data_IF_012307958632
#
_entry.id   IF_012307958632
#
_cell.length_a   1.000
_cell.length_b   1.000
_cell.length_c   1.000
_cell.angle_alpha   90.00
_cell.angle_beta   90.00
_cell.angle_gamma   90.00
#
_symmetry.space_group_name_H-M   'P 1'
#
loop_
_entity.id
_entity.type
_entity.pdbx_description
1 polymer ?
#
# COMPACT_ATOMS: atom_id res chain seq x y z
N UNK A 1 -30.40 -46.49 14.24
CA UNK A 1 -30.92 -45.29 13.63
C UNK A 1 -29.90 -44.38 13.64
N UNK A 2 -29.07 -44.20 13.22
CA UNK A 2 -27.99 -42.77 13.27
C UNK A 2 -28.88 -41.70 12.40
N UNK A 3 -28.41 -40.62 13.23
CA UNK A 3 -28.63 -39.27 12.64
C UNK A 3 -27.94 -39.16 11.52
N UNK A 4 -28.02 -38.92 9.99
CA UNK A 4 -26.88 -38.32 8.89
C UNK A 4 -27.12 -36.86 8.94
N UNK A 5 -26.16 -36.11 9.87
CA UNK A 5 -25.61 -34.88 9.38
C UNK A 5 -25.44 -34.54 8.07
N UNK A 6 -26.71 -33.93 7.94
CA UNK A 6 -26.76 -33.20 6.34
C UNK A 6 -25.93 -32.15 6.42
N UNK A 7 -24.64 -32.00 6.34
CA UNK A 7 -23.92 -31.13 6.05
C UNK A 7 -24.90 -30.00 4.89
N UNK A 8 -25.54 -29.21 5.30
CA UNK A 8 -25.70 -28.14 4.33
C UNK A 8 -24.93 -27.55 3.61
N UNK A 9 -25.15 -27.56 2.36
CA UNK A 9 -24.57 -27.02 1.46
C UNK A 9 -24.69 -25.64 0.95
N UNK A 10 -24.20 -25.04 1.91
CA UNK A 10 -24.31 -23.19 2.57
C UNK A 10 -23.68 -22.78 1.35
N UNK A 11 -24.21 -22.07 0.43
CA UNK A 11 -23.59 -21.37 -0.65
C UNK A 11 -22.87 -20.16 -0.10
N UNK A 12 -21.99 -19.74 0.27
CA UNK A 12 -21.21 -18.48 0.11
C UNK A 12 -21.61 -17.40 -0.60
N UNK A 13 -21.83 -16.12 0.22
CA UNK A 13 -22.05 -15.91 -0.52
C UNK A 13 -20.48 -14.78 -0.69
N UNK A 14 -20.23 -14.35 -1.92
CA UNK A 14 -18.79 -13.61 -2.16
C UNK A 14 -18.66 -12.04 -2.35
N UNK A 15 -17.98 -11.33 -2.19
CA UNK A 15 -17.49 -9.90 -2.85
C UNK A 15 -16.29 -10.50 -3.94
N UNK A 16 -16.11 -9.56 -5.14
CA UNK A 16 -14.60 -10.16 -5.65
C UNK A 16 -14.35 -8.64 -6.27
N UNK A 17 -13.01 -8.65 -6.09
CA UNK A 17 -12.28 -7.42 -6.94
C UNK A 17 -11.27 -8.59 -7.89
N UNK A 18 -11.39 -7.37 -9.24
CA UNK A 18 -10.26 -7.82 -10.32
C UNK A 18 -8.99 -7.03 -9.45
N UNK A 19 -7.86 -7.41 -9.80
CA UNK A 19 -6.90 -7.07 -9.52
C UNK A 19 -5.99 -6.80 -10.22
N UNK A 20 -5.57 -5.54 -11.33
CA UNK A 20 -4.65 -5.28 -11.98
C UNK A 20 -4.02 -4.48 -11.88
N UNK A 21 -2.54 -4.89 -12.62
CA UNK A 21 -1.13 -4.41 -12.65
C UNK A 21 -0.83 -3.21 -13.99
N UNK A 22 -0.66 -2.24 -13.81
CA UNK A 22 -0.26 -1.81 -15.44
C UNK A 22 -1.24 -1.81 -16.50
N UNK A 23 -2.67 -2.33 -16.35
CA UNK A 23 -3.66 -2.90 -16.93
C UNK A 23 -3.88 -4.19 -17.16
N UNK A 24 -2.82 -4.59 -16.62
CA UNK A 24 -2.72 -6.34 -17.01
C UNK A 24 -3.39 -7.32 -15.66
N UNK A 25 -3.94 -7.79 -15.91
CA UNK A 25 -5.08 -8.94 -14.71
C UNK A 25 -3.83 -9.64 -14.22
N UNK A 26 -3.92 -9.60 -13.08
CA UNK A 26 -2.74 -10.03 -12.01
C UNK A 26 -4.03 -11.23 -11.47
N UNK A 27 -5.12 -11.09 -11.19
CA UNK A 27 -6.01 -11.86 -10.71
C UNK A 27 -7.16 -11.88 -9.87
N UNK A 28 -7.92 -12.22 -8.96
CA UNK A 28 -9.47 -12.17 -8.45
C UNK A 28 -8.98 -12.43 -6.91
N UNK A 29 -9.52 -11.22 -6.34
CA UNK A 29 -9.46 -11.28 -4.72
C UNK A 29 -10.93 -11.69 -4.55
N UNK A 30 -11.11 -12.46 -4.03
CA UNK A 30 -13.09 -12.72 -3.18
C UNK A 30 -12.66 -12.74 -1.41
N UNK A 31 -13.75 -12.01 -1.04
CA UNK A 31 -14.32 -11.94 0.42
C UNK A 31 -15.33 -12.42 0.70
N UNK A 32 -15.25 -12.87 1.72
CA UNK A 32 -16.59 -13.75 1.91
C UNK A 32 -16.90 -13.06 3.20
N UNK A 33 -18.49 -13.20 2.96
CA UNK A 33 -18.73 -13.04 4.63
C UNK A 33 -18.15 -13.50 5.97
N UNK A 34 -17.62 -14.50 5.75
CA UNK A 34 -17.23 -15.24 7.19
C UNK A 34 -15.90 -14.42 7.35
N UNK A 35 -15.61 -13.45 6.74
CA UNK A 35 -14.18 -12.73 6.94
C UNK A 35 -12.97 -13.65 6.22
N UNK A 36 -13.61 -14.79 5.29
CA UNK A 36 -11.92 -15.26 4.43
C UNK A 36 -11.78 -14.65 3.51
N UNK A 37 -10.70 -14.38 3.63
CA UNK A 37 -10.40 -13.84 2.15
C UNK A 37 -9.29 -14.50 0.77
N UNK A 38 -9.59 -14.64 -0.20
CA UNK A 38 -8.65 -15.89 -0.90
C UNK A 38 -8.36 -15.02 -2.48
N UNK A 39 -7.20 -14.49 -2.56
CA UNK A 39 -6.49 -14.29 -3.85
C UNK A 39 -5.73 -15.41 -4.87
N UNK A 40 -6.59 -15.80 -6.30
CA UNK A 40 -6.30 -16.41 -7.00
C UNK A 40 -5.77 -16.24 -8.11
N UNK A 41 -4.49 -16.66 -8.56
CA UNK A 41 -3.68 -15.36 -9.72
C UNK A 41 -4.36 -16.46 -11.11
N UNK A 42 -4.93 -15.22 -11.82
CA UNK A 42 -5.27 -15.54 -13.28
C UNK A 42 -3.57 -16.33 -13.92
N UNK A 43 -4.60 -17.53 -14.94
CA UNK A 43 -3.21 -18.43 -15.79
C UNK A 43 -2.47 -17.75 -16.47
N UNK A 44 -2.74 -16.70 -17.50
CA UNK A 44 -2.43 -15.37 -18.01
C UNK A 44 -1.30 -14.88 -17.56
N UNK A 45 -1.66 -14.23 -15.81
CA UNK A 45 -0.41 -13.92 -15.43
C UNK A 45 0.34 -14.99 -14.91
N UNK A 46 -0.48 -16.37 -14.39
CA UNK A 46 0.64 -17.26 -14.17
C UNK A 46 1.86 -17.96 -15.01
N UNK A 47 1.16 -17.67 -16.67
CA UNK A 47 1.73 -18.31 -17.68
C UNK A 47 2.59 -17.31 -18.13
N UNK A 48 2.59 -15.84 -17.87
CA UNK A 48 3.34 -15.11 -18.57
C UNK A 48 5.00 -14.98 -18.38
N UNK A 49 6.38 -15.43 -18.68
CA UNK A 49 7.00 -14.72 -18.33
C UNK A 49 7.92 -13.19 -18.26
N UNK A 50 6.81 -12.37 -19.00
CA UNK A 50 7.35 -11.14 -19.18
C UNK A 50 5.82 -10.27 -18.31
N UNK A 51 5.56 -10.83 -17.82
CA UNK A 51 4.34 -10.31 -16.80
C UNK A 51 5.06 -9.13 -15.56
N UNK A 52 4.34 -7.67 -15.50
CA UNK A 52 5.24 -7.19 -14.42
C UNK A 52 5.21 -7.52 -13.09
N UNK A 53 5.86 -7.52 -12.17
CA UNK A 53 6.34 -8.26 -11.19
C UNK A 53 4.99 -7.42 -10.13
N UNK A 54 4.40 -8.32 -9.60
CA UNK A 54 3.30 -8.27 -8.07
C UNK A 54 3.64 -7.62 -7.19
N UNK A 55 5.10 -8.96 -7.04
CA UNK A 55 5.97 -8.79 -5.44
C UNK A 55 6.77 -9.41 -5.52
N UNK A 56 7.69 -8.84 -4.83
CA UNK A 56 9.54 -9.43 -5.18
C UNK A 56 9.16 -11.44 -5.33
N UNK A 57 8.74 -11.85 -4.52
CA UNK A 57 8.04 -13.16 -4.17
C UNK A 57 7.47 -14.01 -5.17
N UNK A 58 6.98 -13.25 -6.29
CA UNK A 58 6.12 -13.26 -7.10
C UNK A 58 7.01 -13.61 -8.30
N UNK A 59 8.30 -12.55 -8.25
CA UNK A 59 9.19 -12.25 -9.68
C UNK A 59 9.57 -13.71 -10.12
N UNK A 60 9.69 -13.73 -11.49
CA UNK A 60 10.16 -15.25 -12.21
C UNK A 60 11.44 -15.75 -12.10
N UNK A 61 12.66 -14.59 -11.79
CA UNK A 61 13.58 -15.10 -11.16
C UNK A 61 13.34 -15.22 -9.26
N UNK A 62 12.65 -15.17 -8.77
CA UNK A 62 12.68 -15.25 -7.36
C UNK A 62 12.45 -17.02 -6.73
N UNK A 63 13.20 -17.24 -5.88
CA UNK A 63 12.58 -18.95 -5.65
C UNK A 63 11.24 -19.63 -5.77
N UNK A 64 11.35 -20.67 -5.38
CA UNK A 64 9.53 -20.91 -5.70
C UNK A 64 8.26 -20.13 -6.21
N UNK A 65 8.62 -19.05 -6.66
CA UNK A 65 7.76 -18.09 -7.55
C UNK A 65 6.08 -18.60 -8.14
N UNK A 66 6.78 -19.95 -8.58
CA UNK A 66 5.77 -20.29 -9.65
C UNK A 66 4.89 -20.87 -8.57
N UNK A 67 5.02 -21.53 -7.73
CA UNK A 67 4.63 -22.74 -6.56
C UNK A 67 3.65 -21.75 -5.28
N UNK A 68 4.20 -20.44 -5.81
CA UNK A 68 3.88 -19.50 -4.58
C UNK A 68 2.30 -19.02 -5.37
N UNK A 69 2.37 -18.80 -6.49
CA UNK A 69 0.85 -18.32 -7.16
C UNK A 69 0.11 -19.34 -7.75
N UNK A 70 0.56 -21.10 -7.70
CA UNK A 70 0.20 -22.14 -8.23
C UNK A 70 -1.09 -22.35 -7.69
N UNK A 71 -0.96 -22.22 -5.70
CA UNK A 71 -2.07 -21.91 -5.11
C UNK A 71 -2.75 -20.70 -4.56
N UNK A 72 -3.99 -20.94 -4.30
CA UNK A 72 -4.54 -19.53 -4.16
C UNK A 72 -4.00 -18.91 -2.36
N UNK A 73 -3.48 -17.86 -2.13
CA UNK A 73 -3.49 -17.17 -1.11
C UNK A 73 -4.79 -16.91 0.02
N UNK A 74 -4.86 -18.00 1.07
CA UNK A 74 -6.32 -17.69 1.88
C UNK A 74 -5.93 -17.50 3.30
N UNK A 75 -6.73 -16.38 3.67
CA UNK A 75 -6.28 -15.48 4.97
C UNK A 75 -7.51 -15.17 5.68
N UNK A 76 -7.79 -15.40 7.04
CA UNK A 76 -9.04 -14.69 7.46
C UNK A 76 -8.71 -13.71 8.31
N UNK A 77 -9.86 -12.59 8.29
CA UNK A 77 -10.23 -11.39 8.48
C UNK A 77 -9.39 -10.52 8.04
N UNK A 78 -7.90 -10.62 8.04
CA UNK A 78 -7.09 -9.70 7.24
C UNK A 78 -6.76 -10.19 5.51
N UNK A 79 -6.41 -9.39 4.83
CA UNK A 79 -5.67 -9.94 3.59
C UNK A 79 -4.14 -10.09 3.69
N UNK A 80 -4.08 -10.84 2.82
CA UNK A 80 -2.19 -11.50 2.63
C UNK A 80 -1.58 -10.00 2.72
N UNK A 81 -0.33 -10.29 3.49
CA UNK A 81 0.87 -9.35 3.87
C UNK A 81 1.16 -8.22 2.92
N UNK A 82 1.01 -8.75 1.83
CA UNK A 82 1.67 -8.56 0.36
C UNK A 82 0.42 -7.43 0.01
N UNK A 83 -0.64 -7.35 0.49
CA UNK A 83 -1.92 -6.59 0.24
C UNK A 83 -2.32 -5.90 1.29
N UNK A 84 -2.23 -6.50 2.55
CA UNK A 84 -2.79 -5.65 3.78
C UNK A 84 -1.83 -4.78 4.38
N UNK A 85 -0.50 -4.67 3.72
CA UNK A 85 0.23 -3.67 3.65
C UNK A 85 0.30 -2.56 2.63
N UNK A 86 -0.63 -2.33 1.99
CA UNK A 86 -1.15 -1.15 0.93
C UNK A 86 -2.23 -0.54 1.73
N UNK A 87 -2.68 -1.10 3.01
CA UNK A 87 -4.29 -0.27 3.89
C UNK A 87 -3.12 0.52 4.33
N UNK A 88 -3.83 1.86 4.93
CA UNK A 88 -3.63 2.61 6.11
C UNK A 88 -3.40 2.49 7.34
N UNK A 89 -3.12 2.73 8.44
CA UNK A 89 -2.77 2.24 9.64
C UNK A 89 -3.11 3.41 10.60
N UNK A 90 -3.08 3.62 12.01
CA UNK A 90 -3.83 3.92 12.66
C UNK A 90 -5.05 4.83 12.31
N UNK A 91 -5.22 6.05 12.94
CA UNK A 91 -6.32 6.88 12.99
C UNK A 91 -7.11 7.27 11.39
N UNK A 92 -6.08 6.98 10.37
CA UNK A 92 -6.63 6.88 8.65
C UNK A 92 -7.62 5.46 8.87
N UNK A 93 -7.20 4.45 8.90
CA UNK A 93 -7.80 3.15 9.01
C UNK A 93 -8.95 3.37 9.80
N UNK A 94 -9.38 3.49 10.96
CA UNK A 94 -10.02 4.19 12.10
C UNK A 94 -11.69 4.88 10.81
N UNK A 95 -11.08 6.23 10.66
CA UNK A 95 -11.81 7.48 9.97
C UNK A 95 -12.29 5.82 8.98
N UNK A 96 -11.68 5.44 7.95
CA UNK A 96 -12.36 4.60 6.76
C UNK A 96 -12.96 3.43 7.57
N UNK A 97 -12.87 2.68 8.45
CA UNK A 97 -13.41 1.90 8.80
C UNK A 97 -15.03 2.12 9.14
N UNK A 98 -15.00 3.19 9.82
CA UNK A 98 -15.93 3.90 10.78
C UNK A 98 -17.07 4.37 9.51
N UNK A 99 -16.42 5.07 8.49
CA UNK A 99 -17.24 5.27 7.46
C UNK A 99 -17.72 4.48 6.41
N UNK A 100 -17.05 3.55 6.68
CA UNK A 100 -17.50 2.31 5.89
C UNK A 100 -18.63 1.26 6.55
N UNK A 101 -18.94 1.80 7.95
CA UNK A 101 -19.05 1.05 8.73
C UNK A 101 -19.19 -0.22 9.15
N UNK A 102 -17.77 -0.35 8.96
CA UNK A 102 -17.36 -1.63 9.13
C UNK A 102 -16.37 -2.32 10.28
N UNK A 103 -15.91 -3.17 10.66
CA UNK A 103 -14.88 -3.51 11.58
C UNK A 103 -13.92 -3.19 11.08
N UNK A 104 -12.43 -2.32 11.90
CA UNK A 104 -11.12 -1.99 11.53
C UNK A 104 -10.44 -3.35 11.01
N UNK A 105 -10.32 -4.18 11.36
CA UNK A 105 -9.84 -5.70 10.93
C UNK A 105 -10.34 -6.06 9.63
N UNK A 106 -11.33 -6.01 9.23
CA UNK A 106 -11.98 -6.39 7.45
C UNK A 106 -11.40 -5.82 6.58
N UNK A 107 -10.22 -6.04 6.21
CA UNK A 107 -9.80 -5.65 5.54
C UNK A 107 -10.09 -5.38 4.07
N UNK A 108 -10.59 -6.49 3.91
CA UNK A 108 -11.78 -6.67 2.48
C UNK A 108 -11.97 -5.38 1.60
N UNK A 109 -13.23 -4.97 2.83
CA UNK A 109 -13.69 -3.55 2.63
C UNK A 109 -13.21 -2.79 2.54
N UNK A 110 -12.16 -2.28 3.29
CA UNK A 110 -11.12 -1.14 3.18
C UNK A 110 -10.34 -1.25 1.69
N UNK A 111 -10.50 -2.65 1.43
CA UNK A 111 -9.30 -2.84 0.02
C UNK A 111 -9.96 -2.00 -0.90
N UNK A 112 -11.41 -2.41 -1.04
CA UNK A 112 -12.43 -2.45 -1.87
C UNK A 112 -13.05 -1.01 -2.09
N UNK A 113 -13.29 -0.36 -0.99
CA UNK A 113 -13.14 1.41 -0.90
C UNK A 113 -11.52 2.19 -1.57
N UNK A 114 -10.63 1.86 -0.72
CA UNK A 114 -9.31 2.38 -1.49
C UNK A 114 -8.81 1.79 -2.60
N UNK A 115 -9.37 0.68 -3.73
CA UNK A 115 -8.88 0.05 -4.66
C UNK A 115 -8.42 0.71 -5.72
N UNK A 116 -8.60 1.62 -5.92
CA UNK A 116 -8.62 2.79 -6.91
C UNK A 116 -7.27 3.40 -6.65
N UNK A 117 -6.69 3.89 -5.43
CA UNK A 117 -6.08 5.05 -4.69
C UNK A 117 -4.49 4.35 -3.97
N UNK A 118 -4.57 3.26 -4.46
CA UNK A 118 -3.06 1.70 -3.79
C UNK A 118 -1.80 2.73 -3.59
N UNK A 119 -1.25 2.47 -2.91
CA UNK A 119 0.45 2.76 -3.11
C UNK A 119 0.82 2.21 -4.42
N UNK A 120 2.10 2.62 -5.34
CA UNK A 120 2.11 1.91 -6.45
C UNK A 120 1.42 1.91 -7.55
N UNK A 121 1.21 0.71 -8.41
CA UNK A 121 0.49 0.44 -9.43
C UNK A 121 -0.94 -0.59 -9.66
N UNK A 122 -1.10 -0.95 -8.84
CA UNK A 122 -2.22 -1.89 -8.32
C UNK A 122 -3.53 -1.62 -8.48
N UNK A 123 -4.27 -1.51 -9.29
CA UNK A 123 -5.88 -1.26 -9.01
C UNK A 123 -6.36 -2.91 -8.43
N UNK A 124 -7.77 -2.26 -7.69
CA UNK A 124 -8.59 -3.35 -7.19
C UNK A 124 -10.12 -2.70 -7.77
N UNK A 125 -10.36 -3.50 -8.34
CA UNK A 125 -11.84 -2.79 -9.19
C UNK A 125 -13.13 -4.24 -8.91
N UNK A 126 -14.20 -3.74 -8.39
CA UNK A 126 -15.16 -4.59 -7.89
C UNK A 126 -15.54 -4.86 -9.02
N UNK A 127 -15.85 -6.29 -9.04
CA UNK A 127 -16.42 -7.17 -9.92
C UNK A 127 -18.34 -7.01 -10.14
N UNK A 128 -19.21 -6.94 -10.87
CA UNK A 128 -20.65 -7.34 -11.57
C UNK A 128 -20.50 -8.94 -11.40
N UNK A 129 -21.33 -9.63 -10.41
CA UNK A 129 -21.45 -10.79 -10.48
C UNK A 129 -21.42 -11.75 -11.01
N UNK A 130 -22.24 -11.44 -12.66
CA UNK A 130 -21.90 -11.64 -14.05
C UNK A 130 -20.46 -12.39 -15.01
N UNK A 131 -19.55 -11.35 -14.16
CA UNK A 131 -18.60 -10.81 -14.71
C UNK A 131 -17.69 -11.68 -13.96
N UNK A 132 -17.89 -11.90 -12.98
CA UNK A 132 -16.65 -13.22 -12.05
C UNK A 132 -16.77 -14.19 -12.71
N UNK A 133 -15.16 -14.62 -12.96
CA UNK A 133 -15.21 -15.74 -13.84
C UNK A 133 -15.51 -17.24 -12.85
N UNK A 134 -16.16 -18.42 -13.65
CA UNK A 134 -16.65 -19.69 -12.81
C UNK A 134 -15.57 -20.06 -11.85
N UNK A 135 -14.22 -20.47 -12.44
CA UNK A 135 -13.39 -20.82 -11.65
C UNK A 135 -13.19 -19.85 -10.26
N UNK A 136 -13.73 -18.76 -10.05
CA UNK A 136 -13.40 -18.16 -8.56
C UNK A 136 -14.66 -18.98 -8.14
N UNK A 137 -15.77 -18.96 -8.77
CA UNK A 137 -16.71 -19.42 -7.87
C UNK A 137 -16.49 -20.89 -6.87
N UNK A 138 -15.76 -21.79 -8.40
CA UNK A 138 -15.73 -23.05 -7.13
C UNK A 138 -14.61 -23.61 -6.83
N UNK A 139 -13.38 -22.79 -6.69
CA UNK A 139 -12.19 -23.30 -6.41
C UNK A 139 -12.26 -23.44 -4.88
N UNK A 140 -13.20 -23.10 -3.90
CA UNK A 140 -13.17 -22.32 -2.27
C UNK A 140 -14.51 -23.33 -1.89
N UNK A 141 -15.64 -23.96 -2.65
CA UNK A 141 -16.72 -24.29 -2.20
C UNK A 141 -17.57 -24.06 -3.44
N UNK A 142 -19.11 -24.02 -2.96
CA UNK A 142 -19.88 -23.17 -3.83
C UNK A 142 -19.82 -21.41 -3.46
N UNK A 143 -19.24 -21.09 -4.13
CA UNK A 143 -20.09 -19.99 -3.72
C UNK A 143 -20.75 -19.10 -4.82
N UNK A 144 -21.39 -18.00 -4.36
CA UNK A 144 -21.80 -17.13 -5.81
C UNK A 144 -21.53 -15.50 -5.29
N UNK A 145 -21.53 -15.04 -6.52
CA UNK A 145 -21.18 -13.65 -6.28
C UNK A 145 -22.15 -12.35 -5.99
N UNK A 146 -21.93 -11.69 -5.23
CA UNK A 146 -22.88 -10.61 -4.69
C UNK A 146 -22.52 -9.40 -5.27
N UNK A 147 -23.42 -8.28 -5.27
CA UNK A 147 -23.07 -7.14 -5.82
C UNK A 147 -22.59 -6.41 -4.49
N UNK A 148 -21.44 -5.79 -5.42
CA UNK A 148 -20.40 -4.70 -4.16
C UNK A 148 -21.56 -3.82 -3.67
N UNK A 149 -22.09 -3.38 -2.68
CA UNK A 149 -22.59 -2.34 -2.56
C UNK A 149 -22.03 -1.24 -2.30
N UNK A 150 -21.69 -0.04 -3.13
CA UNK A 150 -20.67 1.27 -3.13
C UNK A 150 -21.15 2.00 -1.61
N UNK A 151 -20.68 2.10 -0.70
CA UNK A 151 -21.12 3.13 0.26
C UNK A 151 -20.50 4.47 0.14
N UNK A 152 -21.05 4.84 -0.83
CA UNK A 152 -21.17 6.42 -1.53
C UNK A 152 -21.47 7.67 -0.59
N UNK A 153 -20.89 6.98 0.93
CA UNK A 153 -21.38 8.40 1.90
C UNK A 153 -20.28 9.33 2.75
N UNK A 154 -20.37 10.35 1.98
CA UNK A 154 -19.55 11.77 2.01
C UNK A 154 -19.89 11.55 3.70
N UNK A 155 -19.29 11.00 4.67
CA UNK A 155 -19.13 11.05 5.88
C UNK A 155 -18.57 12.63 6.04
N UNK A 156 -19.19 13.68 6.43
CA UNK A 156 -18.77 14.87 7.58
C UNK A 156 -17.91 14.44 8.97
N UNK A 157 -17.13 14.06 8.36
CA UNK A 157 -16.23 13.57 9.75
C UNK A 157 -15.66 15.21 10.16
N UNK A 158 -15.18 15.55 11.85
CA UNK A 158 -14.67 16.26 12.42
C UNK A 158 -13.63 15.08 12.57
N UNK A 159 -11.90 15.25 11.97
CA UNK A 159 -10.78 14.53 12.22
C UNK A 159 -9.92 14.71 13.29
N UNK A 160 -9.65 14.34 14.52
CA UNK A 160 -8.76 14.55 15.47
C UNK A 160 -7.12 13.85 15.47
N UNK A 161 -6.29 14.12 15.80
CA UNK A 161 -5.19 13.43 16.90
C UNK A 161 -4.25 12.68 15.96
N UNK A 162 -3.89 12.73 14.60
CA UNK A 162 -2.87 12.22 14.20
C UNK A 162 -1.73 13.00 13.35
N UNK A 163 -0.51 13.22 12.89
CA UNK A 163 -0.26 13.52 11.26
C UNK A 163 -0.75 13.15 10.38
N UNK A 164 -1.65 13.51 9.59
CA UNK A 164 -2.50 13.30 8.12
C UNK A 164 -1.53 12.97 7.48
N UNK A 165 -1.88 12.28 6.50
CA UNK A 165 -1.55 12.39 5.07
C UNK A 165 -2.09 12.91 3.86
N UNK A 166 -2.10 13.54 2.69
CA UNK A 166 -2.97 13.49 1.67
C UNK A 166 -2.04 13.57 0.42
N UNK A 167 -2.98 13.01 -0.49
CA UNK A 167 -2.45 13.21 -2.05
C UNK A 167 -2.79 13.77 -2.64
N UNK A 168 -1.89 14.78 -2.72
CA UNK A 168 -2.31 16.08 -3.72
C UNK A 168 -1.34 16.31 -5.06
N UNK A 169 -2.63 17.14 -5.54
CA UNK A 169 -1.71 17.45 -7.22
C UNK A 169 -1.22 18.79 -6.55
N UNK A 170 -0.25 19.22 -7.47
CA UNK A 170 0.26 20.78 -7.57
C UNK A 170 -0.41 21.16 -8.81
N UNK A 171 -0.99 22.60 -8.58
CA UNK A 171 -1.65 23.24 -9.90
C UNK A 171 -1.21 24.52 -9.43
N UNK A 172 -0.51 25.68 -10.08
CA UNK A 172 0.05 26.94 -10.00
C UNK A 172 0.44 27.89 -8.29
N UNK A 173 0.87 26.92 -8.11
CA UNK A 173 1.42 27.22 -6.33
C UNK A 173 0.60 26.48 -5.21
N UNK A 174 -0.45 25.87 -5.68
CA UNK A 174 -1.45 25.22 -4.59
C UNK A 174 -1.86 23.79 -4.61
N UNK A 175 -2.21 23.18 -3.74
CA UNK A 175 -2.14 22.01 -3.68
C UNK A 175 -3.52 21.24 -3.84
N UNK A 176 -4.11 20.66 -4.29
CA UNK A 176 -5.81 20.08 -4.78
C UNK A 176 -5.76 18.71 -4.28
N UNK A 177 -6.81 17.96 -3.40
CA UNK A 177 -6.93 16.77 -3.19
C UNK A 177 -7.22 16.45 -4.85
N UNK A 178 -6.73 15.16 -5.01
CA UNK A 178 -6.82 14.68 -6.73
C UNK A 178 -8.25 14.19 -6.48
N UNK A 179 -9.16 14.40 -7.65
CA UNK A 179 -10.64 14.01 -7.96
C UNK A 179 -10.54 13.39 -8.82
N UNK A 180 -11.57 12.26 -8.58
CA UNK A 180 -12.12 11.47 -9.41
C UNK A 180 -11.25 11.04 -10.92
N UNK A 181 -10.11 10.01 -10.34
CA UNK A 181 -9.17 9.62 -12.03
C UNK A 181 -7.91 10.32 -12.38
N UNK A 182 -7.84 11.86 -11.39
CA UNK A 182 -6.36 12.21 -11.34
C UNK A 182 -5.59 11.56 -10.13
N UNK A 183 -3.98 11.59 -10.45
CA UNK A 183 -3.80 10.88 -9.40
C UNK A 183 -3.09 11.97 -8.86
N UNK A 184 -2.78 12.09 -7.70
CA UNK A 184 -2.34 12.93 -6.90
C UNK A 184 0.01 12.50 -6.81
N UNK A 185 0.48 13.55 -7.33
CA UNK A 185 1.84 13.79 -7.30
C UNK A 185 2.41 14.10 -6.15
N UNK A 186 2.13 14.57 -5.07
CA UNK A 186 2.42 14.94 -3.79
C UNK A 186 1.93 14.36 -2.69
N UNK A 187 2.48 13.99 -1.56
CA UNK A 187 2.23 13.44 -0.37
C UNK A 187 2.57 14.63 1.01
N UNK A 188 1.64 15.16 1.22
CA UNK A 188 1.22 16.66 2.20
C UNK A 188 1.24 15.89 3.47
N UNK A 189 1.86 16.01 4.49
CA UNK A 189 1.81 15.68 5.52
C UNK A 189 1.54 16.87 6.68
N UNK A 190 0.58 16.82 7.51
CA UNK A 190 0.10 17.91 8.39
C UNK A 190 0.71 18.39 9.25
N UNK A 191 0.09 19.17 10.01
CA UNK A 191 1.20 19.18 11.79
C UNK A 191 0.38 17.63 12.18
N UNK A 192 1.18 17.50 13.33
CA UNK A 192 1.13 16.39 14.51
C UNK A 192 0.39 16.90 15.47
N UNK A 193 -0.69 17.11 16.22
CA UNK A 193 -1.49 17.04 17.55
C UNK A 193 -0.33 16.27 18.17
N UNK A 194 0.13 15.49 18.49
CA UNK A 194 0.71 14.51 19.34
C UNK A 194 2.46 15.65 19.79
N UNK A 195 3.03 15.43 18.16
CA UNK A 195 4.44 16.01 18.27
C UNK A 195 4.69 17.21 17.73
N UNK A 196 5.34 18.40 18.25
CA UNK A 196 4.92 20.24 18.02
C UNK A 196 6.32 20.09 16.89
N UNK A 197 6.27 20.62 15.77
CA UNK A 197 6.85 20.76 14.39
C UNK A 197 7.39 19.43 13.89
N UNK A 198 6.79 18.39 13.71
CA UNK A 198 6.88 17.32 13.08
C UNK A 198 7.23 18.34 11.23
N UNK A 199 6.20 18.68 10.53
CA UNK A 199 6.70 18.96 9.30
C UNK A 199 8.04 19.43 9.29
N UNK A 200 8.58 20.39 9.96
CA UNK A 200 9.80 20.84 9.74
C UNK A 200 11.14 20.26 10.30
N UNK A 201 10.68 19.24 11.46
CA UNK A 201 11.72 18.38 11.64
C UNK A 201 12.09 16.99 10.51
N UNK A 202 10.83 16.81 9.94
CA UNK A 202 11.17 15.97 8.50
C UNK A 202 11.85 16.78 7.43
N UNK A 203 11.09 17.95 7.17
CA UNK A 203 11.59 18.67 6.26
C UNK A 203 13.70 18.58 6.48
N UNK A 204 13.98 19.01 7.56
CA UNK A 204 15.05 18.73 8.15
C UNK A 204 15.82 17.93 7.95
N UNK A 205 15.54 16.47 8.27
CA UNK A 205 16.17 15.21 8.37
C UNK A 205 16.45 14.91 6.99
N UNK A 206 15.08 15.20 6.19
CA UNK A 206 15.60 14.73 4.46
C UNK A 206 16.46 15.33 3.90
N UNK A 207 16.34 16.87 4.52
CA UNK A 207 17.35 17.65 3.50
C UNK A 207 18.95 17.43 4.35
N UNK A 208 19.58 16.76 5.38
CA UNK A 208 20.44 16.63 5.79
C UNK A 208 21.46 14.95 5.37
N UNK A 209 19.88 14.27 5.33
CA UNK A 209 20.59 13.24 4.44
C UNK A 209 20.49 13.40 2.65
N UNK A 210 20.13 14.36 2.53
CA UNK A 210 20.10 14.69 0.92
C UNK A 210 21.85 15.36 0.86
N UNK A 211 22.08 16.28 1.78
CA UNK A 211 23.18 16.76 1.96
C UNK A 211 24.55 15.37 2.56
N UNK A 212 23.99 14.34 2.83
CA UNK A 212 24.73 13.44 2.97
C UNK A 212 25.14 12.61 1.91
N UNK A 213 24.11 12.88 0.74
CA UNK A 213 24.19 11.97 -0.57
C UNK A 213 23.27 10.94 -0.94
N UNK A 214 22.25 10.81 0.95
CA UNK A 214 21.06 9.90 0.41
C UNK A 214 20.48 10.29 -0.81
N UNK A 215 20.04 9.58 -2.09
CA UNK A 215 18.57 9.72 -2.70
C UNK A 215 17.54 10.21 -2.47
N UNK A 216 17.13 11.19 -2.51
CA UNK A 216 15.67 11.61 -1.53
C UNK A 216 15.05 12.19 -2.85
N UNK A 217 13.38 11.75 -3.08
CA UNK A 217 12.34 12.93 -4.15
C UNK A 217 12.35 14.37 -3.61
N UNK A 218 11.80 15.08 -4.15
CA UNK A 218 11.70 16.39 -4.44
C UNK A 218 10.85 16.81 -3.05
N UNK A 219 11.43 17.64 -1.94
CA UNK A 219 10.28 18.01 -0.78
C UNK A 219 10.31 19.79 -0.32
N UNK A 220 9.15 19.75 -0.01
CA UNK A 220 9.03 21.27 0.20
C UNK A 220 8.24 21.33 1.77
N UNK A 221 8.38 22.82 2.58
CA UNK A 221 7.46 23.18 3.32
C UNK A 221 6.88 23.99 3.04
N UNK A 222 5.57 23.89 2.71
CA UNK A 222 4.44 24.42 2.23
C UNK A 222 3.07 25.56 3.06
N UNK A 223 2.82 26.12 3.08
CA UNK A 223 2.07 26.94 4.08
C UNK A 223 0.46 26.67 4.31
N UNK A 224 -0.16 26.18 5.26
CA UNK A 224 -1.50 25.43 5.29
C UNK A 224 -2.27 26.24 4.14
N UNK A 225 -2.26 27.32 4.22
CA UNK A 225 -3.23 27.95 3.35
C UNK A 225 -3.14 27.76 1.78
N UNK A 226 -2.21 27.15 1.32
CA UNK A 226 -1.88 26.91 -0.16
C UNK A 226 -2.49 25.14 -0.41
N UNK A 227 -3.03 24.53 0.90
CA UNK A 227 -3.62 23.72 0.77
C UNK A 227 -5.26 23.88 0.38
N UNK A 228 -5.84 23.43 -0.35
CA UNK A 228 -7.50 23.19 -0.99
C UNK A 228 -8.13 22.50 -0.44
N UNK A 229 -9.32 22.28 -0.11
CA UNK A 229 -10.20 21.24 0.04
C UNK A 229 -9.96 20.17 1.21
N UNK A 230 -8.93 20.68 1.81
CA UNK A 230 -8.83 19.50 3.37
C UNK A 230 -10.53 19.79 4.09
N UNK A 231 -10.55 18.26 4.21
CA UNK A 231 -11.33 18.04 5.05
C UNK A 231 -11.16 18.54 6.35
N UNK A 232 -12.54 18.65 7.39
CA UNK A 232 -12.84 19.83 8.63
C UNK A 232 -11.83 18.50 9.48
N UNK A 233 -10.31 19.67 9.38
CA UNK A 233 -9.32 18.74 10.87
C UNK A 233 -9.10 19.51 11.93
N UNK A 234 -8.60 19.68 12.64
CA UNK A 234 -8.55 20.29 14.35
C UNK A 234 -6.67 19.78 13.78
N UNK A 235 -6.28 20.78 13.51
CA UNK A 235 -4.73 21.00 13.37
C UNK A 235 -4.32 21.98 14.45
N UNK A 236 -3.27 21.88 15.19
CA UNK A 236 -2.61 22.54 15.97
C UNK A 236 -2.15 23.92 15.65
N UNK A 237 -1.80 24.94 16.29
CA UNK A 237 -1.54 26.04 16.11
C UNK A 237 0.14 26.21 15.37
N UNK A 238 0.22 25.42 14.22
CA UNK A 238 1.50 25.66 13.20
C UNK A 238 1.13 26.15 11.82
N UNK A 239 1.75 26.23 11.08
CA UNK A 239 1.26 27.10 9.98
C UNK A 239 2.39 26.15 8.41
N UNK A 240 2.87 24.97 8.84
CA UNK A 240 3.64 24.64 7.46
C UNK A 240 3.05 23.01 7.90
N UNK A 241 3.07 22.57 6.55
CA UNK A 241 2.89 21.37 5.94
C UNK A 241 4.31 20.55 5.67
N UNK A 242 4.58 19.65 5.51
CA UNK A 242 5.47 18.72 4.40
C UNK A 242 5.26 18.34 3.13
N UNK A 243 5.52 18.72 2.05
CA UNK A 243 5.54 18.05 1.27
C UNK A 243 6.58 17.34 0.33
N UNK A 244 6.16 15.79 -0.26
CA UNK A 244 6.81 15.42 -0.48
C UNK A 244 6.59 14.59 -1.97
N UNK A 245 7.30 14.49 -3.32
CA UNK A 245 6.88 14.21 -4.05
C UNK A 245 7.27 12.57 -4.30
N UNK A 246 5.89 12.05 -4.70
CA UNK A 246 5.52 10.60 -4.73
C UNK A 246 6.63 10.39 -6.45
N UNK A 247 7.22 9.64 -5.90
CA UNK A 247 8.33 8.56 -6.94
C UNK A 247 8.04 7.30 -7.25
N UNK A 248 6.37 6.75 -7.00
CA UNK A 248 5.78 5.83 -7.56
C UNK A 248 4.67 6.57 -8.92
N UNK A 249 5.00 7.60 -9.34
CA UNK A 249 3.88 8.86 -10.28
C UNK A 249 5.23 9.11 -11.17
N UNK A 250 4.44 8.99 -12.25
CA UNK A 250 5.42 10.23 -13.14
C UNK A 250 4.54 10.62 -14.34
N UNK A 251 3.55 12.34 -13.68
CA UNK A 251 1.96 12.24 -14.22
C UNK A 251 1.31 11.71 -14.22
N UNK A 252 0.06 11.23 -15.11
CA UNK A 252 -0.39 9.97 -15.02
C UNK A 252 -0.36 8.49 -15.28
N UNK A 253 1.24 8.25 -14.69
CA UNK A 253 1.35 7.02 -14.97
C UNK A 253 1.85 6.44 -13.76
N UNK A 254 1.51 5.35 -13.08
CA UNK A 254 1.90 4.64 -12.02
C UNK A 254 2.95 3.77 -11.97
N UNK A 255 3.64 4.04 -11.28
CA UNK A 255 5.35 3.15 -10.97
C UNK A 255 5.15 1.84 -9.74
N UNK A 256 5.36 0.91 -10.10
CA UNK A 256 4.61 -0.24 -9.11
C UNK A 256 5.89 0.13 -8.01
N UNK A 257 5.61 -0.18 -6.85
CA UNK A 257 6.20 -0.22 -5.75
C UNK A 257 5.86 -1.28 -4.40
N UNK A 258 6.68 -1.85 -3.79
CA UNK A 258 6.28 -2.16 -2.84
C UNK A 258 7.27 -2.06 -1.38
N UNK A 259 6.94 -2.38 -0.19
CA UNK A 259 7.88 -2.41 1.10
C UNK A 259 8.11 -3.50 1.49
N UNK A 260 9.40 -3.27 2.15
CA UNK A 260 9.88 -4.52 2.68
C UNK A 260 9.28 -5.35 3.78
N UNK A 261 8.03 -4.96 4.33
CA UNK A 261 7.41 -5.79 5.22
C UNK A 261 6.24 -6.54 3.80
N UNK A 262 6.20 -6.12 2.44
CA UNK A 262 5.21 -6.76 1.76
C UNK A 262 6.02 -7.88 1.60
N UNK A 263 7.82 -7.41 1.23
CA UNK A 263 8.73 -8.66 0.28
C UNK A 263 8.93 -9.51 1.37
N UNK A 264 8.89 -9.30 2.96
CA UNK A 264 9.15 -10.10 3.97
C UNK A 264 7.90 -11.16 4.87
N UNK A 265 6.99 -10.73 3.65
CA UNK A 265 5.76 -11.52 4.27
C UNK A 265 5.33 -11.27 5.71
N UNK A 266 5.48 -10.13 6.14
CA UNK A 266 4.94 -9.14 7.50
C UNK A 266 3.80 -8.77 7.47
N UNK A 267 3.47 -8.48 8.71
CA UNK A 267 1.94 -8.10 8.75
C UNK A 267 2.40 -6.56 9.23
N UNK A 268 1.44 -5.41 8.69
CA UNK A 268 1.53 -3.95 9.33
C UNK A 268 2.35 -3.98 10.96
N UNK A 269 1.35 -4.79 11.84
CA UNK A 269 1.79 -4.62 12.99
C UNK A 269 3.12 -5.42 14.14
N UNK A 270 3.94 -5.92 12.56
CA UNK A 270 5.08 -6.36 13.08
C UNK A 270 6.42 -5.63 12.43
N UNK A 271 6.18 -4.55 12.08
CA UNK A 271 7.17 -3.79 11.95
C UNK A 271 8.46 -3.26 12.36
N UNK A 272 8.13 -3.26 13.73
CA UNK A 272 9.37 -3.31 14.86
C UNK A 272 9.91 -4.26 15.27
N UNK A 273 9.06 -5.70 15.08
CA UNK A 273 9.55 -7.50 15.32
C UNK A 273 10.43 -7.83 14.97
N UNK A 274 10.45 -7.49 13.65
CA UNK A 274 11.12 -8.54 12.30
C UNK A 274 12.12 -7.67 11.63
N UNK A 275 13.02 -6.21 12.24
CA UNK A 275 14.09 -5.74 11.48
C UNK A 275 15.06 -6.82 11.77
N UNK A 276 15.70 -7.34 10.40
CA UNK A 276 16.91 -7.94 10.16
C UNK A 276 17.76 -6.88 8.60
N UNK A 277 17.96 -5.86 9.20
CA UNK A 277 18.74 -5.08 8.21
C UNK A 277 19.37 -6.11 7.03
N UNK A 278 20.51 -6.60 7.57
CA UNK A 278 21.51 -7.43 7.22
C UNK A 278 20.41 -8.36 5.92
N UNK A 279 18.82 -8.24 6.20
CA UNK A 279 18.04 -9.08 5.33
C UNK A 279 17.70 -8.36 4.19
N UNK A 280 17.04 -7.07 4.42
CA UNK A 280 17.18 -6.12 3.33
C UNK A 280 18.24 -5.95 2.33
N UNK A 281 19.06 -5.67 3.14
CA UNK A 281 20.51 -5.25 2.10
C UNK A 281 21.07 -6.66 0.91
N UNK A 282 21.51 -7.74 2.05
CA UNK A 282 20.60 -9.03 1.03
C UNK A 282 19.97 -9.29 0.14
N UNK A 283 18.76 -8.84 -0.03
CA UNK A 283 17.64 -9.11 -0.79
C UNK A 283 17.73 -7.76 -1.78
N UNK A 284 18.52 -6.48 -1.38
CA UNK A 284 18.69 -5.59 -2.18
C UNK A 284 20.06 -6.09 -3.43
N UNK A 285 20.75 -6.52 -2.49
CA UNK A 285 22.60 -7.00 -3.18
C UNK A 285 22.13 -8.08 -4.36
N UNK A 286 21.34 -8.90 -3.71
CA UNK A 286 20.60 -10.71 -4.45
C UNK A 286 19.61 -10.20 -5.88
N UNK A 287 18.59 -8.99 -5.73
CA UNK A 287 17.57 -8.69 -6.84
C UNK A 287 17.63 -7.64 -7.33
N UNK A 288 18.13 -6.51 -6.96
CA UNK A 288 18.01 -5.07 -7.58
C UNK A 288 18.85 -4.92 -8.62
N UNK A 289 18.18 -4.79 -10.04
CA UNK A 289 19.25 -4.69 -11.18
C UNK A 289 20.31 -3.74 -11.55
N UNK A 290 20.81 -3.37 -9.64
CA UNK A 290 21.87 -2.72 -9.45
C UNK A 290 21.97 -2.78 -8.01
N UNK A 291 22.51 -3.78 -7.80
CA UNK A 291 22.60 -4.74 -6.50
C UNK A 291 23.54 -3.99 -6.07
N UNK A 292 24.96 -3.69 -6.19
CA UNK A 292 26.08 -3.23 -5.46
C UNK A 292 25.74 -1.36 -5.51
N UNK A 293 25.05 -0.43 -6.07
CA UNK A 293 24.80 0.64 -6.16
C UNK A 293 24.00 0.81 -5.13
N UNK A 294 22.37 0.10 -5.78
CA UNK A 294 21.36 0.44 -4.57
C UNK A 294 21.87 -0.72 -2.92
N UNK A 295 22.87 -1.52 -2.82
CA UNK A 295 23.31 -1.44 -0.95
C UNK A 295 24.27 -0.49 -0.98
N UNK A 296 24.56 0.08 -1.52
CA UNK A 296 25.37 1.19 -1.39
C UNK A 296 24.76 2.54 -0.68
N UNK A 297 23.34 2.88 -1.56
CA UNK A 297 22.34 3.54 -0.96
C UNK A 297 21.92 3.02 0.08
N UNK A 298 21.40 1.77 0.64
CA UNK A 298 20.70 1.19 1.84
C UNK A 298 21.70 1.37 2.91
N UNK A 299 23.03 0.67 2.67
CA UNK A 299 24.31 1.34 3.96
C UNK A 299 24.11 2.92 4.10
N UNK A 300 24.03 3.76 3.17
CA UNK A 300 24.08 5.25 3.47
C UNK A 300 23.04 5.64 4.22
N UNK A 301 21.79 5.44 4.11
CA UNK A 301 20.53 5.53 4.27
C UNK A 301 20.38 5.08 5.90
N UNK A 302 21.30 3.56 6.03
CA UNK A 302 21.05 3.58 7.17
C UNK A 302 21.93 4.18 7.92
N UNK A 303 23.13 4.54 7.86
CA UNK A 303 24.09 5.46 8.49
C UNK A 303 23.39 6.33 8.91
N UNK A 304 22.87 7.14 7.84
CA UNK A 304 22.24 8.48 8.25
C UNK A 304 20.59 8.73 8.77
N UNK A 305 20.45 7.26 9.01
CA UNK A 305 18.92 7.18 10.28
C UNK A 305 19.79 6.56 11.32
N UNK A 306 20.91 5.95 11.61
CA UNK A 306 21.47 6.36 12.81
C UNK A 306 21.83 7.04 13.31
N UNK A 307 22.85 8.37 12.48
CA UNK A 307 23.22 9.63 13.17
C UNK A 307 22.48 10.37 13.52
N UNK A 308 20.60 10.38 12.79
CA UNK A 308 19.91 11.81 12.84
C UNK A 308 19.14 10.68 14.30
N UNK A 309 19.59 9.70 14.92
CA UNK A 309 18.86 8.82 15.99
C UNK A 309 17.16 8.82 15.51
N UNK A 310 17.35 8.57 14.34
CA UNK A 310 15.88 7.94 13.64
C UNK A 310 15.31 6.30 14.26
N UNK A 311 14.49 6.90 15.26
CA UNK A 311 14.05 5.86 16.30
C UNK A 311 12.35 5.17 15.80
N UNK A 312 12.49 5.24 14.18
CA UNK A 312 10.72 5.21 13.21
C UNK A 312 11.68 4.38 12.19
N UNK A 313 12.58 4.46 11.70
CA UNK A 313 13.18 3.64 10.60
C UNK A 313 12.82 1.85 10.54
N UNK A 314 11.91 1.59 10.58
CA UNK A 314 11.10 0.17 10.49
C UNK A 314 11.79 -0.37 8.72
N UNK A 315 10.85 -1.65 8.52
CA UNK A 315 11.04 -2.50 7.42
C UNK A 315 10.00 -1.59 6.36
N UNK A 316 9.02 -1.33 6.84
CA UNK A 316 8.18 -0.19 5.59
C UNK A 316 8.36 1.01 5.33
N UNK A 317 9.55 1.40 5.74
CA UNK A 317 10.39 2.79 5.03
C UNK A 317 11.30 2.24 4.01
N UNK A 318 11.11 1.02 3.92
CA UNK A 318 12.50 0.05 2.55
C UNK A 318 11.54 0.14 1.77
N UNK A 319 11.54 0.64 0.30
CA UNK A 319 10.60 -0.10 -0.92
C UNK A 319 12.12 -0.55 -2.07
N UNK A 320 11.20 -1.12 -2.64
CA UNK A 320 11.55 -1.30 -4.25
C UNK A 320 10.67 -1.09 -4.99
N UNK A 321 11.05 -0.36 -6.46
CA UNK A 321 10.51 0.40 -7.24
C UNK A 321 10.87 -0.32 -8.76
N UNK A 322 9.75 -0.73 -9.48
CA UNK A 322 9.60 -1.47 -10.79
C UNK A 322 9.31 -0.87 -12.27
N UNK A 323 10.42 0.40 -12.10
CA UNK A 323 10.68 1.49 -13.54
C UNK A 323 10.00 0.77 -14.61
N UNK A 324 10.78 -0.98 -15.33
CA UNK A 324 10.29 -1.13 -16.10
C UNK A 324 9.41 -1.76 -15.86
N UNK A 325 8.79 -2.11 -14.65
CA UNK A 325 7.85 -2.84 -14.10
C UNK A 325 7.99 -4.17 -14.13
N UNK A 326 9.61 -5.16 -14.30
CA UNK A 326 9.84 -6.28 -13.43
C UNK A 326 11.41 -5.65 -12.60
N UNK A 327 11.86 -5.12 -13.09
CA UNK A 327 13.32 -5.35 -12.17
C UNK A 327 13.71 -3.93 -10.84
N UNK A 328 13.26 -4.92 -9.92
CA UNK A 328 13.43 -4.10 -8.24
C UNK A 328 14.74 -3.02 -8.70
N UNK A 329 14.50 -1.68 -7.90
CA UNK A 329 15.53 -0.80 -7.48
C UNK A 329 14.88 -0.83 -6.12
N UNK A 330 16.40 -0.11 -5.50
CA UNK A 330 15.81 0.23 -4.41
C UNK A 330 15.04 2.17 -4.59
N UNK A 331 13.98 2.12 -3.88
CA UNK A 331 12.95 3.69 -3.77
C UNK A 331 14.51 4.39 -3.15
N UNK A 332 13.65 6.25 -3.42
CA UNK A 332 14.68 7.15 -2.63
C UNK A 332 14.22 6.88 -1.46
N UNK A 333 14.59 7.75 -0.51
CA UNK A 333 14.35 7.63 0.54
C UNK A 333 13.02 8.41 0.97
N UNK A 334 12.06 7.93 1.89
CA UNK A 334 10.75 8.68 2.73
C UNK A 334 11.11 8.40 4.24
N UNK A 335 10.27 9.47 4.61
CA UNK A 335 10.18 9.29 6.65
C UNK A 335 11.50 9.00 7.37
N UNK A 336 12.27 9.88 6.86
CA UNK A 336 13.25 10.02 7.83
C UNK A 336 13.03 11.53 8.77
N UNK A 337 13.17 10.97 10.18
CA UNK A 337 12.87 11.43 11.41
C UNK A 337 13.81 11.64 12.16
N UNK A 338 14.32 12.79 12.94
CA UNK A 338 14.95 13.05 14.42
C UNK A 338 14.37 12.88 15.64
#
# INVERSE_FOLDING_TARGET
MSPHNQESDQIDEINVLKLTLHGRLVGYLAGFQSGRNVLSFAAEFKDDPFRPTFSLITHPNFPNSVKLMSQPWVNNQRLHPVLSNLLPEGALRELIAQGLKTHIDNEFQIFSYLGQDLPGALLATPMEPKDVPMSVLTTHGQAKAIQFEDSNQENKFSLAGIQMKFSMKEKDGRYNLAKNGELGDWIIKTPSTKHKNVPLNEFTAMSLAALAGVDIPDIKLIELNKLDKLPQINLPDEKLAFAIKRFDRDGNTRIHMEDFAQVLVKYPHKKYDSANYEHIGKVIYDFSGDGLSDAQQFARRLLVNILLANGDAHIKNWSLLYQDQVTPRLSPAYDIVT
#
